data_IF_485412478766
#
_entry.id   IF_485412478766
#
_cell.length_a   1.000
_cell.length_b   1.000
_cell.length_c   1.000
_cell.angle_alpha   90.00
_cell.angle_beta   90.00
_cell.angle_gamma   90.00
#
_symmetry.space_group_name_H-M   'P 1'
#
loop_
_entity.id
_entity.type
_entity.pdbx_description
1 polymer ?
#
# COMPACT_ATOMS: atom_id res chain seq x y z
N UNK A 1 32.81 -1.53 26.58
CA UNK A 1 32.23 -0.60 25.74
C UNK A 1 30.83 -0.68 25.06
N UNK A 2 30.34 -0.50 25.41
CA UNK A 2 28.60 -0.63 25.57
C UNK A 2 28.19 -0.38 24.30
N UNK A 3 27.68 -1.27 23.38
CA UNK A 3 27.15 -1.19 22.20
C UNK A 3 25.71 -0.12 22.09
N UNK A 4 25.91 1.44 20.99
CA UNK A 4 24.82 1.82 21.20
C UNK A 4 23.37 1.47 20.57
N UNK A 5 23.42 0.46 20.08
CA UNK A 5 22.40 -0.36 19.25
C UNK A 5 21.77 -1.52 19.99
N UNK A 6 20.84 -1.32 20.80
CA UNK A 6 19.94 -2.19 21.27
C UNK A 6 18.89 -3.00 21.02
N UNK A 7 19.39 -3.67 20.01
CA UNK A 7 18.65 -4.86 19.58
C UNK A 7 18.28 -6.06 20.39
N UNK A 8 17.60 -6.12 21.03
CA UNK A 8 17.56 -7.82 21.95
C UNK A 8 16.88 -8.49 21.00
N UNK A 9 17.15 -9.06 20.37
CA UNK A 9 16.14 -10.21 19.97
C UNK A 9 16.15 -11.07 20.83
N UNK A 10 15.30 -11.47 21.74
CA UNK A 10 14.89 -12.48 22.48
C UNK A 10 14.09 -13.59 21.64
N UNK A 11 15.15 -14.41 21.32
CA UNK A 11 14.62 -15.70 20.70
C UNK A 11 14.14 -16.92 22.19
N UNK A 12 12.58 -16.85 21.59
CA UNK A 12 11.77 -17.89 22.71
C UNK A 12 10.94 -18.99 21.66
N UNK A 13 11.55 -19.68 21.07
CA UNK A 13 10.50 -20.79 20.79
C UNK A 13 9.06 -21.07 21.63
N UNK A 14 8.40 -21.21 21.08
CA UNK A 14 7.16 -22.33 20.98
C UNK A 14 6.06 -21.93 22.04
N UNK A 15 4.49 -21.90 21.91
CA UNK A 15 3.75 -22.30 21.87
C UNK A 15 2.24 -21.36 22.86
N UNK A 16 1.59 -21.18 21.56
CA UNK A 16 0.21 -20.94 21.39
C UNK A 16 -0.41 -20.97 23.23
N UNK A 17 -0.61 -18.85 23.61
CA UNK A 17 -1.34 -19.45 25.14
C UNK A 17 -0.84 -17.83 25.29
N UNK A 18 -1.40 -16.90 25.30
CA UNK A 18 -1.33 -15.05 25.89
C UNK A 18 -1.20 -15.57 27.13
N UNK A 19 0.18 -14.77 27.92
CA UNK A 19 0.47 -14.14 29.41
C UNK A 19 -0.21 -13.21 29.43
N UNK A 20 -1.43 -12.84 29.97
CA UNK A 20 -1.27 -11.22 30.55
C UNK A 20 -0.65 -11.03 31.07
N UNK A 21 0.70 -10.13 30.75
CA UNK A 21 1.80 -9.36 31.47
C UNK A 21 2.89 -8.60 30.50
N UNK A 22 2.68 -7.47 30.37
CA UNK A 22 3.62 -6.39 29.74
C UNK A 22 3.26 -6.38 28.52
N UNK A 23 2.61 -5.40 27.97
CA UNK A 23 2.50 -5.14 26.54
C UNK A 23 3.79 -4.54 26.24
N UNK A 24 5.13 -6.14 25.12
CA UNK A 24 5.69 -5.77 24.51
C UNK A 24 5.60 -4.40 23.19
N UNK A 25 6.41 -2.88 23.26
CA UNK A 25 6.66 -2.25 22.42
C UNK A 25 7.62 -2.85 21.90
N UNK A 26 7.10 -2.45 20.36
CA UNK A 26 8.11 -2.53 18.90
C UNK A 26 8.60 -0.94 18.79
N UNK A 27 9.79 -0.97 18.18
CA UNK A 27 10.18 0.06 17.30
C UNK A 27 10.92 -0.44 16.40
N UNK A 28 9.91 0.01 15.20
CA UNK A 28 10.77 -0.57 13.84
C UNK A 28 10.78 0.65 12.79
N UNK A 29 10.69 0.39 11.56
CA UNK A 29 10.77 1.50 10.38
C UNK A 29 10.03 1.16 9.48
N UNK A 30 9.10 2.01 8.95
CA UNK A 30 8.28 1.65 7.88
C UNK A 30 8.88 1.65 6.62
N UNK A 31 8.14 1.31 5.56
CA UNK A 31 8.83 0.32 4.19
C UNK A 31 9.31 2.15 3.10
N UNK A 32 9.17 3.46 4.12
CA UNK A 32 10.13 4.85 3.53
C UNK A 32 11.12 5.04 4.76
N UNK A 33 11.63 3.99 5.49
CA UNK A 33 12.51 4.30 6.92
C UNK A 33 11.94 4.96 8.06
N UNK A 34 10.43 4.95 7.91
CA UNK A 34 10.02 6.26 9.13
C UNK A 34 10.21 5.28 10.55
N UNK A 35 10.50 5.92 11.69
CA UNK A 35 9.97 4.87 12.90
C UNK A 35 8.56 4.48 13.31
N UNK A 36 8.26 3.23 13.63
CA UNK A 36 6.69 3.16 13.77
C UNK A 36 6.85 2.37 15.20
N UNK A 37 6.36 2.49 16.06
CA UNK A 37 6.44 2.34 17.64
C UNK A 37 4.51 1.91 17.83
N UNK A 38 4.43 0.70 18.36
CA UNK A 38 2.83 0.46 18.71
C UNK A 38 2.76 -0.96 20.03
N UNK A 39 2.10 -1.23 20.23
CA UNK A 39 1.92 -2.03 21.18
C UNK A 39 1.78 -3.64 20.63
N UNK A 40 2.77 -4.68 20.85
CA UNK A 40 2.36 -5.58 19.54
C UNK A 40 1.16 -6.51 20.16
N UNK A 41 0.25 -6.74 19.12
CA UNK A 41 -1.12 -7.42 19.49
C UNK A 41 -0.38 -9.25 18.91
N UNK A 42 -0.09 -9.05 17.86
CA UNK A 42 0.10 -10.72 17.32
C UNK A 42 1.85 -10.55 16.85
N UNK A 43 2.16 -12.33 16.36
CA UNK A 43 3.63 -12.13 16.16
C UNK A 43 3.30 -13.21 15.19
N UNK A 44 3.80 -13.31 13.90
CA UNK A 44 3.34 -14.37 12.90
C UNK A 44 5.24 -14.51 12.50
N UNK A 45 5.35 -15.89 11.83
CA UNK A 45 6.32 -16.84 11.21
C UNK A 45 5.48 -17.20 9.94
N UNK A 46 5.55 -16.45 8.61
CA UNK A 46 4.63 -16.56 7.84
C UNK A 46 5.62 -17.09 6.66
N UNK A 47 6.94 -17.26 6.47
CA UNK A 47 7.73 -17.60 5.93
C UNK A 47 7.86 -19.52 6.07
N UNK A 48 7.79 -19.99 7.36
CA UNK A 48 8.22 -21.30 8.18
C UNK A 48 9.81 -21.18 8.55
N UNK A 49 10.67 -20.03 8.51
CA UNK A 49 11.92 -20.12 8.89
C UNK A 49 12.33 -20.40 10.79
N UNK A 50 11.31 -19.69 11.13
CA UNK A 50 11.30 -19.87 12.44
C UNK A 50 11.80 -18.83 13.20
N UNK A 51 11.94 -17.60 12.62
CA UNK A 51 12.03 -15.65 13.00
C UNK A 51 10.71 -14.95 13.21
N UNK A 52 10.52 -14.12 13.28
CA UNK A 52 9.19 -13.58 13.06
C UNK A 52 9.64 -12.12 12.13
N UNK A 53 8.61 -12.27 11.07
CA UNK A 53 8.86 -11.68 10.11
C UNK A 53 7.40 -10.82 9.76
N UNK A 54 6.25 -11.16 11.00
CA UNK A 54 4.87 -10.35 10.64
C UNK A 54 4.65 -9.80 12.20
N UNK A 55 4.42 -8.68 12.70
CA UNK A 55 3.85 -8.22 13.67
C UNK A 55 2.27 -7.42 13.65
N UNK A 56 1.44 -7.93 14.24
CA UNK A 56 -0.12 -6.84 14.38
C UNK A 56 0.66 -5.82 15.76
N UNK A 57 -0.13 -4.44 15.23
CA UNK A 57 0.45 -3.11 16.39
C UNK A 57 -0.74 -2.67 16.40
N UNK A 58 -0.80 -2.21 17.78
CA UNK A 58 -1.96 -1.49 18.74
C UNK A 58 -0.92 0.07 17.97
N UNK A 59 -1.27 1.02 17.53
CA UNK A 59 -0.54 2.00 17.75
C UNK A 59 -1.10 3.22 18.24
N UNK A 60 -2.21 2.75 18.27
CA UNK A 60 -3.25 4.24 18.57
C UNK A 60 -3.79 3.86 20.46
N UNK A 61 -3.52 2.96 20.89
CA UNK A 61 -3.65 2.65 22.17
C UNK A 61 -5.19 2.01 22.61
N UNK A 62 -6.05 1.49 21.71
CA UNK A 62 -7.15 1.38 21.97
C UNK A 62 -7.87 -0.51 22.23
N UNK A 63 -6.60 -1.09 22.38
CA UNK A 63 -6.88 -3.00 22.27
C UNK A 63 -6.79 -3.33 21.06
N UNK A 64 -7.31 -2.63 20.31
CA UNK A 64 -7.37 -3.49 18.80
C UNK A 64 -5.85 -3.00 17.97
N UNK A 65 -5.29 -3.67 17.16
CA UNK A 65 -4.69 -3.89 16.32
C UNK A 65 -4.97 -3.29 15.45
N UNK A 66 -4.25 -1.98 14.65
CA UNK A 66 -4.75 -0.79 13.64
C UNK A 66 -3.80 -0.88 12.65
N UNK A 67 -2.78 -1.92 12.56
CA UNK A 67 -1.26 -1.69 11.79
C UNK A 67 -0.89 -2.97 11.94
N UNK A 68 -0.53 -3.85 10.23
CA UNK A 68 0.18 -4.98 10.22
C UNK A 68 1.46 -4.63 9.89
N UNK A 69 2.69 -5.21 9.93
CA UNK A 69 3.74 -4.99 9.46
C UNK A 69 4.69 -6.33 9.11
N UNK A 70 5.26 -6.86 7.67
CA UNK A 70 5.44 -7.70 7.43
C UNK A 70 7.03 -7.19 6.56
N UNK A 71 8.08 -7.79 7.28
CA UNK A 71 9.23 -7.97 7.01
C UNK A 71 10.01 -9.24 6.48
N UNK A 72 9.76 -10.10 5.33
CA UNK A 72 10.05 -11.03 4.89
C UNK A 72 11.52 -11.86 5.05
N UNK A 73 12.09 -11.17 4.58
CA UNK A 73 13.32 -11.01 4.34
C UNK A 73 14.46 -11.07 5.76
N UNK A 74 13.62 -10.01 6.70
CA UNK A 74 14.39 -9.81 7.61
C UNK A 74 15.28 -9.14 7.82
N UNK A 75 15.44 -7.98 7.45
CA UNK A 75 16.67 -7.07 6.90
C UNK A 75 16.32 -5.94 8.02
N UNK A 76 15.28 -5.72 8.35
CA UNK A 76 14.71 -4.94 9.50
C UNK A 76 13.81 -3.53 8.86
N UNK A 77 13.95 -3.35 7.73
CA UNK A 77 12.39 -2.88 6.94
C UNK A 77 11.82 -3.81 6.24
N UNK A 78 10.38 -2.73 6.71
CA UNK A 78 9.66 -3.82 6.50
C UNK A 78 8.78 -3.39 4.52
N UNK A 79 8.38 -4.60 4.34
CA UNK A 79 8.41 -4.77 2.61
C UNK A 79 6.97 -4.20 2.50
N UNK A 80 6.03 -4.91 3.93
CA UNK A 80 4.73 -4.45 3.83
C UNK A 80 4.05 -4.02 5.35
N UNK A 81 3.22 -3.32 4.16
CA UNK A 81 2.53 -2.14 5.46
C UNK A 81 1.13 -2.14 5.57
N UNK A 82 0.18 -2.78 6.23
CA UNK A 82 -1.43 -2.93 5.78
C UNK A 82 -2.03 -1.80 7.51
N UNK A 83 -3.14 -0.83 7.17
CA UNK A 83 -3.41 -0.39 7.90
C UNK A 83 -4.71 -0.62 8.10
N UNK A 84 -5.31 -0.95 9.30
CA UNK A 84 -6.47 0.28 9.45
C UNK A 84 -7.24 1.38 9.83
N UNK A 85 -7.48 2.16 8.91
CA UNK A 85 -7.46 3.26 9.66
C UNK A 85 -8.91 3.35 9.96
N UNK A 86 -10.09 3.10 10.36
CA UNK A 86 -11.09 3.61 10.82
C UNK A 86 -11.72 2.18 11.81
N UNK A 87 -10.69 1.42 12.44
CA UNK A 87 -10.74 0.49 13.27
C UNK A 87 -12.32 -0.59 13.30
N UNK A 88 -12.79 -0.76 12.04
CA UNK A 88 -13.32 -1.81 12.00
C UNK A 88 -13.32 -3.41 11.53
N UNK A 89 -11.40 -3.17 11.43
CA UNK A 89 -11.13 -5.05 11.64
C UNK A 89 -10.72 -5.49 10.05
N UNK A 90 -10.93 -4.17 9.04
CA UNK A 90 -10.40 -4.83 7.99
C UNK A 90 -9.33 -3.13 7.12
N UNK A 91 -8.42 -4.22 6.33
CA UNK A 91 -7.46 -3.14 6.38
C UNK A 91 -8.07 -2.01 4.92
N UNK A 92 -7.87 -0.49 5.20
CA UNK A 92 -8.19 0.23 4.09
C UNK A 92 -6.76 0.38 3.55
N UNK A 93 -5.83 0.68 4.12
CA UNK A 93 -4.05 1.09 3.10
C UNK A 93 -3.46 -0.14 3.18
N UNK A 94 -2.42 -0.96 2.25
CA UNK A 94 -1.76 -1.35 1.71
C UNK A 94 -0.43 -0.54 0.98
N UNK A 95 0.58 -0.45 1.36
CA UNK A 95 1.62 -0.08 0.95
C UNK A 95 2.72 -1.30 0.90
N UNK A 96 3.68 -1.27 -0.30
CA UNK A 96 4.43 -2.40 -0.57
C UNK A 96 5.76 -1.61 -1.46
N UNK A 97 6.98 -1.43 -0.65
CA UNK A 97 8.28 -1.62 -0.52
C UNK A 97 8.79 -3.18 -1.57
N UNK A 98 9.03 -3.19 -2.73
CA UNK A 98 8.86 -4.39 -3.71
C UNK A 98 10.66 -5.09 -4.40
N UNK A 99 11.32 -3.46 -3.76
CA UNK A 99 12.71 -3.48 -4.45
C UNK A 99 13.73 -3.32 -3.20
N UNK A 100 13.06 -3.15 -2.03
CA UNK A 100 13.71 -2.92 -0.69
C UNK A 100 14.78 -1.81 -0.78
N UNK A 101 13.83 -0.80 -1.12
CA UNK A 101 14.91 0.61 -1.40
C UNK A 101 14.75 1.23 -0.22
N UNK A 102 13.51 0.75 0.78
CA UNK A 102 13.17 2.12 1.88
C UNK A 102 12.35 3.31 1.03
N UNK A 103 11.86 3.11 -0.54
CA UNK A 103 10.65 3.72 -0.69
C UNK A 103 9.12 3.31 -1.35
N UNK A 104 8.36 3.21 -0.66
CA UNK A 104 7.31 2.65 -1.19
C UNK A 104 6.45 2.45 -2.90
N UNK A 105 6.71 1.37 -3.24
CA UNK A 105 6.36 0.94 -5.27
C UNK A 105 4.61 0.92 -5.13
N UNK A 106 4.09 0.89 -4.45
CA UNK A 106 2.72 0.36 -4.54
C UNK A 106 1.81 0.79 -3.06
N UNK A 107 0.55 1.81 -3.25
CA UNK A 107 -0.16 2.07 -2.41
C UNK A 107 -1.56 1.27 -3.50
N UNK A 108 -2.36 0.34 -2.07
CA UNK A 108 -3.64 0.02 -2.16
C UNK A 108 -4.30 0.54 -1.42
N UNK A 109 -5.62 1.37 -1.60
CA UNK A 109 -6.34 1.63 -1.00
C UNK A 109 -8.06 1.60 -1.31
N UNK A 110 -8.26 1.63 -0.42
CA UNK A 110 -9.94 1.26 0.36
C UNK A 110 -10.68 2.61 0.52
N UNK A 111 -11.24 3.49 -0.38
CA UNK A 111 -12.05 4.66 0.06
C UNK A 111 -12.87 4.47 0.43
N UNK A 112 -13.98 3.72 -0.05
CA UNK A 112 -14.91 3.56 0.65
C UNK A 112 -15.80 2.51 1.17
N UNK A 113 -14.66 1.81 2.65
CA UNK A 113 -14.69 0.79 3.15
C UNK A 113 -15.80 -0.46 3.03
N UNK A 114 -15.50 -0.57 1.46
CA UNK A 114 -16.37 -2.09 1.52
C UNK A 114 -15.43 -3.33 1.51
N UNK A 115 -14.31 -2.91 1.74
CA UNK A 115 -13.02 -4.08 2.26
C UNK A 115 -12.30 -4.04 0.59
N UNK A 116 -12.48 -3.57 -0.15
CA UNK A 116 -11.90 -4.17 -1.24
C UNK A 116 -11.38 -2.71 -1.81
N UNK A 117 -9.78 -3.25 -1.94
CA UNK A 117 -9.23 -1.84 -2.77
C UNK A 117 -9.43 -1.14 -3.94
N UNK A 118 -9.30 0.06 -4.01
CA UNK A 118 -10.48 0.89 -5.63
C UNK A 118 -9.69 1.74 -5.65
N UNK A 119 -9.18 2.24 -5.13
CA UNK A 119 -7.48 2.62 -5.49
C UNK A 119 -6.29 2.36 -5.73
N UNK A 120 -5.51 2.30 -6.82
CA UNK A 120 -3.71 1.86 -6.33
C UNK A 120 -2.94 2.70 -7.21
N UNK A 121 -1.62 3.03 -6.91
CA UNK A 121 -0.46 3.74 -7.45
C UNK A 121 0.57 2.85 -7.50
N UNK A 122 0.94 3.13 -8.55
CA UNK A 122 2.68 2.17 -8.66
C UNK A 122 3.47 3.08 -9.14
N UNK A 123 4.91 3.06 -8.62
CA UNK A 123 5.94 3.38 -8.99
C UNK A 123 6.42 2.11 -10.12
N UNK A 124 6.35 2.39 -11.50
CA UNK A 124 6.39 1.61 -12.14
C UNK A 124 8.46 1.19 -12.89
N UNK A 125 8.79 2.34 -12.48
CA UNK A 125 10.18 2.43 -12.88
C UNK A 125 11.16 2.16 -11.54
N UNK A 126 10.83 2.25 -10.40
CA UNK A 126 11.49 2.27 -9.37
C UNK A 126 12.08 3.70 -9.02
N UNK A 127 11.90 5.04 -8.98
CA UNK A 127 12.26 6.30 -8.56
C UNK A 127 11.94 6.96 -7.57
N UNK A 128 10.64 6.62 -7.02
CA UNK A 128 10.28 6.77 -5.96
C UNK A 128 9.23 7.92 -6.06
N UNK A 129 8.82 8.13 -7.49
CA UNK A 129 7.42 8.67 -7.57
C UNK A 129 6.62 7.68 -8.36
N UNK A 130 5.18 8.30 -8.22
CA UNK A 130 4.33 7.06 -8.24
C UNK A 130 3.79 7.10 -9.64
N UNK A 131 3.86 6.61 -10.99
CA UNK A 131 4.14 6.73 -12.57
C UNK A 131 1.78 6.34 -12.76
N UNK A 132 1.41 5.39 -12.11
CA UNK A 132 0.22 5.18 -12.67
C UNK A 132 -0.43 5.26 -11.22
N UNK A 133 -2.13 5.39 -11.73
CA UNK A 133 -2.51 5.81 -10.38
C UNK A 133 -4.34 4.88 -11.58
N UNK A 134 -4.93 4.02 -10.80
CA UNK A 134 -6.15 3.19 -11.05
C UNK A 134 -7.01 3.38 -10.01
N UNK A 135 -8.00 3.00 -10.68
CA UNK A 135 -9.33 3.77 -9.93
C UNK A 135 -11.05 2.73 -10.15
N UNK A 136 -10.92 2.22 -9.50
CA UNK A 136 -12.90 1.51 -9.72
C UNK A 136 -13.39 2.45 -9.03
N UNK A 137 -14.05 3.47 -10.13
CA UNK A 137 -15.22 3.85 -9.62
C UNK A 137 -16.74 3.52 -9.00
N UNK A 138 -16.62 2.54 -9.50
CA UNK A 138 -17.99 1.70 -9.35
C UNK A 138 -18.64 0.59 -8.10
N UNK A 139 -17.22 -0.06 -7.98
CA UNK A 139 -16.89 -0.99 -6.83
C UNK A 139 -17.19 -2.51 -7.68
N UNK A 140 -17.19 -2.52 -8.74
CA UNK A 140 -17.38 -3.83 -9.08
C UNK A 140 -16.16 -5.02 -9.23
N UNK A 141 -14.91 -4.37 -8.80
CA UNK A 141 -13.62 -4.79 -9.08
C UNK A 141 -12.93 -4.97 -10.31
N UNK A 142 -13.15 -3.86 -11.12
CA UNK A 142 -12.27 -3.52 -12.54
C UNK A 142 -12.02 -2.01 -12.32
N UNK A 143 -11.01 -1.99 -12.56
CA UNK A 143 -10.79 -0.02 -12.58
C UNK A 143 -11.12 0.29 -13.76
N UNK A 144 -11.69 1.73 -13.57
CA UNK A 144 -13.01 2.37 -14.81
C UNK A 144 -11.81 3.15 -15.10
N UNK A 145 -10.55 4.09 -14.21
CA UNK A 145 -9.77 4.51 -14.86
C UNK A 145 -8.40 4.64 -14.88
N UNK A 146 -7.57 5.00 -15.23
CA UNK A 146 -5.77 4.63 -15.32
C UNK A 146 -5.30 5.86 -15.59
N UNK A 147 -4.85 6.45 -14.91
CA UNK A 147 -3.82 7.55 -15.03
C UNK A 147 -2.50 7.32 -15.12
N UNK A 148 -1.78 8.10 -15.95
CA UNK A 148 -0.10 7.71 -16.15
C UNK A 148 0.14 9.37 -16.59
N UNK A 149 1.36 9.23 -15.53
CA UNK A 149 2.78 10.77 -15.35
C UNK A 149 3.45 9.75 -16.30
N UNK A 150 4.22 9.65 -17.15
CA UNK A 150 5.65 8.97 -17.73
C UNK A 150 6.77 9.46 -18.10
N UNK A 151 6.78 11.15 -17.57
CA UNK A 151 8.16 11.66 -17.44
C UNK A 151 8.21 11.96 -15.98
N UNK A 152 7.57 12.30 -14.84
CA UNK A 152 7.83 12.44 -13.15
C UNK A 152 7.55 13.67 -13.22
N UNK A 153 6.60 14.60 -14.28
CA UNK A 153 6.90 16.08 -13.84
C UNK A 153 5.56 16.48 -13.03
N UNK A 154 4.96 15.26 -12.73
CA UNK A 154 3.48 15.80 -11.33
C UNK A 154 2.17 15.84 -12.62
N UNK A 155 2.80 15.90 -13.80
CA UNK A 155 1.38 16.15 -14.89
C UNK A 155 0.96 14.76 -15.48
N UNK A 156 -0.22 14.59 -15.50
CA UNK A 156 -0.86 13.46 -16.04
C UNK A 156 -0.90 13.57 -17.42
N UNK A 157 -0.10 12.48 -18.23
CA UNK A 157 -0.02 12.76 -19.97
C UNK A 157 -0.70 11.69 -20.09
N UNK A 158 -1.54 10.83 -20.04
CA UNK A 158 -2.55 10.21 -20.36
C UNK A 158 -3.60 9.60 -19.28
N UNK A 159 -4.89 9.39 -19.95
CA UNK A 159 -6.22 9.22 -19.39
C UNK A 159 -6.58 8.26 -19.67
N UNK A 160 -6.96 6.38 -19.44
CA UNK A 160 -7.55 5.71 -19.84
C UNK A 160 -8.90 5.46 -19.03
N UNK A 161 -10.08 5.57 -19.93
CA UNK A 161 -11.29 4.65 -19.60
C UNK A 161 -12.01 3.71 -19.74
N UNK A 162 -11.89 2.45 -18.96
CA UNK A 162 -12.85 1.32 -19.11
C UNK A 162 -14.51 1.80 -18.57
N UNK A 163 -15.37 2.02 -19.68
CA UNK A 163 -16.43 2.82 -19.65
C UNK A 163 -17.71 1.41 -19.23
N UNK A 164 -16.88 -0.23 -20.20
CA UNK A 164 -18.36 -0.97 -20.04
C UNK A 164 -17.70 -2.38 -18.97
N UNK A 165 -16.70 -2.09 -18.05
CA UNK A 165 -16.04 -3.02 -16.95
C UNK A 165 -15.40 -4.40 -17.92
N UNK A 166 -14.61 -4.42 -18.66
CA UNK A 166 -14.28 -5.36 -19.38
C UNK A 166 -12.65 -5.75 -19.10
N UNK A 167 -12.75 -4.39 -18.72
CA UNK A 167 -10.98 -4.77 -18.34
C UNK A 167 -10.04 -4.19 -19.23
N UNK A 168 -10.68 -3.19 -20.26
CA UNK A 168 -9.87 -2.71 -21.85
C UNK A 168 -10.39 -1.63 -21.84
N UNK A 169 -9.76 -0.45 -21.93
CA UNK A 169 -9.69 0.72 -22.05
C UNK A 169 -10.68 1.55 -23.51
N UNK A 170 -11.61 1.70 -23.33
CA UNK A 170 -12.77 1.99 -24.61
C UNK A 170 -11.84 3.40 -25.19
N UNK A 171 -11.46 4.02 -24.53
CA UNK A 171 -11.63 5.66 -24.60
C UNK A 171 -10.03 6.38 -23.53
N UNK A 172 -9.30 6.94 -24.44
CA UNK A 172 -8.23 7.55 -24.16
C UNK A 172 -7.92 8.78 -24.17
N UNK A 173 -7.51 9.73 -23.13
CA UNK A 173 -7.12 11.20 -23.16
C UNK A 173 -5.42 11.36 -23.36
N UNK A 174 -4.93 11.82 -23.89
CA UNK A 174 -3.76 12.74 -23.75
C UNK A 174 -3.58 13.95 -23.88
N UNK A 175 -2.60 14.32 -22.95
CA UNK A 175 -1.60 15.77 -23.08
C UNK A 175 -0.62 15.14 -23.37
N UNK A 176 -0.08 15.74 -24.99
CA UNK A 176 1.64 15.43 -25.42
C UNK A 176 1.99 16.46 -25.32
N UNK A 177 1.80 17.88 -24.44
CA UNK A 177 3.14 18.70 -24.27
C UNK A 177 3.07 19.13 -22.81
N UNK A 178 2.49 18.47 -21.99
CA UNK A 178 2.46 18.73 -20.58
C UNK A 178 1.69 19.99 -19.93
N UNK A 179 0.29 21.00 -20.87
CA UNK A 179 0.51 21.55 -20.31
C UNK A 179 -0.90 21.26 -19.19
N UNK A 180 -1.50 20.53 -19.11
CA UNK A 180 -2.18 20.33 -18.00
C UNK A 180 -3.91 20.21 -19.22
N UNK A 181 -3.57 20.00 -20.15
CA UNK A 181 -4.81 20.54 -20.89
C UNK A 181 -4.92 19.13 -21.84
N UNK A 182 -5.91 18.39 -22.28
CA UNK A 182 -5.36 17.37 -22.72
C UNK A 182 -5.44 18.16 -24.28
N UNK A 183 -4.84 17.41 -25.15
CA UNK A 183 -4.50 17.65 -25.90
C UNK A 183 -5.08 16.59 -27.36
N UNK A 184 -5.72 15.65 -26.95
CA UNK A 184 -5.95 14.51 -28.43
C UNK A 184 -6.21 13.09 -27.52
N UNK A 185 -7.35 12.68 -28.45
CA UNK A 185 -8.06 11.47 -27.93
C UNK A 185 -7.81 10.52 -28.44
N UNK A 186 -8.19 9.07 -28.18
CA UNK A 186 -8.13 7.39 -29.45
C UNK A 186 -9.84 6.52 -28.20
N UNK A 187 -9.58 5.77 -29.49
CA UNK A 187 -10.80 4.93 -28.76
C UNK A 187 -12.61 5.33 -29.43
N UNK A 188 -13.30 4.36 -28.84
CA UNK A 188 -14.73 5.04 -29.42
C UNK A 188 -15.55 5.64 -27.81
N UNK A 189 -15.57 6.64 -28.61
CA UNK A 189 -16.46 8.11 -28.25
C UNK A 189 -17.89 7.34 -27.90
N UNK A 190 -18.59 6.91 -26.65
CA UNK A 190 -19.62 6.84 -26.69
C UNK A 190 -20.58 7.79 -26.23
N UNK A 191 -19.88 9.11 -26.07
CA UNK A 191 -20.60 10.24 -26.07
C UNK A 191 -20.91 10.86 -27.07
N UNK A 192 -22.49 10.07 -28.18
CA UNK A 192 -22.61 11.05 -28.98
C UNK A 192 -23.03 11.88 -28.29
N UNK A 193 -23.46 13.15 -28.60
CA UNK A 193 -24.42 14.23 -28.26
C UNK A 193 -24.84 14.10 -28.47
N UNK A 194 -26.32 14.16 -27.52
CA UNK A 194 -27.50 14.18 -27.98
C UNK A 194 -28.25 15.90 -28.15
N UNK A 195 -27.95 15.44 -29.28
CA UNK A 195 -28.66 16.98 -29.67
C UNK A 195 -30.27 17.03 -29.39
#
# INVERSE_FOLDING_TARGET
MSDPNGTTANNAAGTAGAPAGNAESIHTVDVNGNPVTGTVMGQYDTDSDKDIDTFDLDTNGDGHADMRITDPDEDGTADVLEYDTDGDGVTNVRTEDRNDDGTADKDSIDTNGDGRMDTVLTDLDYDGHMDEKEVDTNGDGVFDVTLKDYDDDGTVDSIAYDTNGDGTSDYNEYDNNDDGVIDSTSGVNAITDAQ
#
